data_IF_180583183265
#
_entry.id   IF_180583183265
#
_cell.length_a   1.000
_cell.length_b   1.000
_cell.length_c   1.000
_cell.angle_alpha   90.00
_cell.angle_beta   90.00
_cell.angle_gamma   90.00
#
_symmetry.space_group_name_H-M   'P 1'
#
loop_
_entity.id
_entity.type
_entity.pdbx_description
1 polymer ?
#
# COMPACT_ATOMS: atom_id res chain seq x y z
N UNK A 1 26.05 -20.08 35.56
CA UNK A 1 24.95 -20.21 35.78
C UNK A 1 24.28 -18.43 35.30
N UNK A 2 24.08 -18.59 34.45
CA UNK A 2 23.88 -17.01 33.69
C UNK A 2 22.38 -16.95 33.99
N UNK A 3 21.97 -16.21 34.64
CA UNK A 3 20.50 -15.73 34.59
C UNK A 3 20.24 -14.24 33.89
N UNK A 4 19.21 -14.77 33.05
CA UNK A 4 18.18 -13.63 31.97
C UNK A 4 17.22 -13.37 33.19
N UNK A 5 17.06 -11.67 33.06
CA UNK A 5 16.63 -11.12 33.27
C UNK A 5 15.50 -10.43 32.25
N UNK A 6 14.78 -10.65 32.50
CA UNK A 6 13.69 -10.24 31.73
C UNK A 6 13.12 -8.86 31.35
N UNK A 7 13.97 -7.97 30.69
CA UNK A 7 14.06 -6.68 30.50
C UNK A 7 12.80 -6.26 30.14
N UNK A 8 11.42 -5.66 31.44
CA UNK A 8 10.05 -5.38 31.07
C UNK A 8 10.42 -4.18 30.50
N UNK A 9 9.65 -4.27 29.25
CA UNK A 9 9.62 -2.67 28.81
C UNK A 9 8.62 -1.81 29.59
N UNK A 10 9.22 -0.82 30.35
CA UNK A 10 9.00 -0.01 31.21
C UNK A 10 8.97 1.19 30.52
N UNK A 11 7.60 1.33 29.40
CA UNK A 11 7.63 3.11 29.30
C UNK A 11 7.40 3.93 30.52
N UNK A 12 7.91 4.69 30.78
CA UNK A 12 7.41 5.62 32.03
C UNK A 12 6.49 6.76 31.14
N UNK A 13 5.86 6.75 30.54
CA UNK A 13 5.07 7.29 29.84
C UNK A 13 3.70 6.94 30.15
N UNK A 14 3.01 7.96 31.38
CA UNK A 14 1.80 6.99 31.52
C UNK A 14 0.70 7.64 30.61
N UNK A 15 0.11 6.94 29.91
CA UNK A 15 -0.43 7.28 28.85
C UNK A 15 -1.52 7.70 29.38
N UNK A 16 -1.60 9.07 29.27
CA UNK A 16 -2.79 9.85 29.19
C UNK A 16 -3.73 9.40 28.06
N UNK A 17 -4.71 8.62 28.16
CA UNK A 17 -5.87 8.51 27.27
C UNK A 17 -6.66 9.88 27.07
N UNK A 18 -5.93 10.26 25.98
CA UNK A 18 -6.76 11.50 25.21
C UNK A 18 -8.29 11.25 24.71
N UNK A 19 -9.71 11.77 25.33
CA UNK A 19 -10.82 11.50 24.56
C UNK A 19 -10.73 11.05 23.16
N UNK A 20 -11.44 10.68 22.25
CA UNK A 20 -11.56 10.84 20.96
C UNK A 20 -11.62 11.89 20.44
N UNK A 21 -11.28 11.87 19.67
CA UNK A 21 -11.17 13.54 18.77
C UNK A 21 -11.80 13.39 17.34
N UNK A 22 -13.52 13.98 17.50
CA UNK A 22 -14.17 14.06 16.42
C UNK A 22 -13.33 14.87 15.18
N UNK A 23 -12.92 13.94 14.14
CA UNK A 23 -12.57 14.76 12.91
C UNK A 23 -13.18 15.06 12.43
N UNK A 24 -14.52 14.41 12.27
CA UNK A 24 -15.71 15.32 11.42
C UNK A 24 -15.83 14.71 10.05
N UNK A 25 -15.24 14.02 9.39
CA UNK A 25 -14.91 13.73 8.01
C UNK A 25 -15.51 11.98 8.29
N UNK A 26 -16.39 10.99 7.68
CA UNK A 26 -16.40 9.57 7.64
C UNK A 26 -15.32 9.47 6.62
N UNK A 27 -15.26 8.15 6.74
CA UNK A 27 -14.57 7.15 5.36
C UNK A 27 -14.29 5.78 5.66
N UNK A 28 -14.25 4.80 5.19
CA UNK A 28 -13.88 4.15 4.76
C UNK A 28 -12.01 3.41 4.87
N UNK A 29 -12.07 2.03 4.77
CA UNK A 29 -10.43 1.70 4.97
C UNK A 29 -9.29 2.67 4.73
N UNK A 30 -9.38 3.06 6.73
CA UNK A 30 -8.30 4.25 6.56
C UNK A 30 -6.99 3.57 7.19
N UNK A 31 -5.85 4.09 6.65
CA UNK A 31 -4.39 3.91 7.12
C UNK A 31 -4.36 5.25 7.67
N UNK A 32 -2.74 4.97 8.73
CA UNK A 32 -2.68 6.36 9.54
C UNK A 32 -1.08 5.91 9.38
N UNK A 33 -0.48 7.10 8.74
CA UNK A 33 1.60 7.26 9.10
C UNK A 33 1.74 8.34 9.53
N UNK A 34 2.58 8.34 10.49
CA UNK A 34 3.07 9.31 11.36
C UNK A 34 5.06 9.62 11.08
N UNK A 35 5.02 10.58 11.16
CA UNK A 35 6.37 11.41 10.61
C UNK A 35 7.24 10.92 11.42
N UNK A 36 8.47 10.36 11.23
CA UNK A 36 9.57 9.62 12.01
C UNK A 36 10.28 10.70 12.20
N UNK A 37 10.69 11.69 11.84
CA UNK A 37 11.17 12.95 12.42
C UNK A 37 10.28 13.69 13.07
N UNK A 38 9.39 13.65 13.18
CA UNK A 38 8.25 14.74 13.98
C UNK A 38 7.13 14.31 14.58
N UNK A 39 6.63 13.22 15.37
CA UNK A 39 5.83 12.83 16.03
C UNK A 39 4.60 13.42 16.30
N UNK A 40 4.54 14.75 16.23
CA UNK A 40 3.41 15.65 15.74
C UNK A 40 2.83 15.97 14.99
N UNK A 41 3.74 15.30 13.27
CA UNK A 41 3.12 15.39 12.28
C UNK A 41 2.64 13.85 11.79
N UNK A 42 0.99 13.74 11.90
CA UNK A 42 0.24 12.71 11.05
C UNK A 42 -0.62 12.83 10.13
N UNK A 43 -0.14 11.74 9.17
CA UNK A 43 -1.53 11.74 7.52
C UNK A 43 -2.59 10.28 8.25
N UNK A 44 -3.48 10.64 7.88
CA UNK A 44 -4.27 9.98 7.60
C UNK A 44 -4.92 9.78 6.33
N UNK A 45 -5.37 8.71 5.65
CA UNK A 45 -5.54 8.01 4.27
C UNK A 45 -6.83 7.62 4.39
N UNK A 46 -7.67 7.96 3.53
CA UNK A 46 -9.31 7.32 3.74
C UNK A 46 -10.16 7.75 2.56
N UNK A 47 -11.18 6.98 2.33
CA UNK A 47 -11.74 7.11 1.48
C UNK A 47 -13.12 8.68 1.85
N UNK A 48 -12.62 9.55 1.66
CA UNK A 48 -13.55 10.73 2.14
C UNK A 48 -14.50 10.87 1.41
N UNK A 49 -14.11 10.80 -0.17
CA UNK A 49 -14.67 10.93 -1.40
C UNK A 49 -14.31 10.77 -2.16
N UNK A 50 -14.61 10.19 -3.38
CA UNK A 50 -14.80 10.01 -4.93
C UNK A 50 -14.42 11.31 -5.57
N UNK A 51 -14.18 12.35 -4.47
CA UNK A 51 -12.75 13.62 -5.04
C UNK A 51 -11.58 13.61 -4.64
N UNK A 52 -10.49 13.94 -5.71
CA UNK A 52 -9.26 13.82 -5.78
C UNK A 52 -8.86 14.97 -4.68
N UNK A 53 -9.59 16.29 -4.70
CA UNK A 53 -9.14 17.39 -3.45
C UNK A 53 -9.57 17.28 -2.26
N UNK A 54 -9.20 15.75 -1.35
CA UNK A 54 -9.59 15.40 0.02
C UNK A 54 -8.53 13.54 0.22
N UNK A 55 -7.31 13.39 -0.79
CA UNK A 55 -6.84 12.27 -0.82
C UNK A 55 -6.44 11.67 1.12
N UNK A 56 -6.01 12.68 1.41
CA UNK A 56 -5.95 12.44 3.07
C UNK A 56 -5.88 13.81 4.07
N UNK A 57 -6.14 13.48 5.50
CA UNK A 57 -6.46 14.44 6.81
C UNK A 57 -4.79 14.42 7.14
N UNK A 58 -4.15 15.42 7.32
CA UNK A 58 -3.44 15.74 8.23
C UNK A 58 -3.34 16.74 9.78
N UNK A 59 -2.48 16.29 10.61
CA UNK A 59 -2.52 16.89 12.00
C UNK A 59 -0.72 17.22 11.92
N UNK A 60 -0.57 18.40 12.74
CA UNK A 60 0.64 18.85 13.12
C UNK A 60 0.95 18.95 14.52
N UNK A 61 -0.08 18.90 15.37
CA UNK A 61 0.06 18.84 16.76
C UNK A 61 -0.63 17.59 17.28
N UNK A 62 -0.18 16.90 16.76
CA UNK A 62 -0.11 15.22 17.40
C UNK A 62 -1.69 14.35 17.43
N UNK A 63 -2.78 15.19 16.12
CA UNK A 63 -3.92 14.65 16.11
C UNK A 63 -5.20 15.62 17.27
N UNK A 64 -4.49 16.46 17.96
CA UNK A 64 -5.27 17.38 18.52
C UNK A 64 -6.14 17.97 17.40
N UNK A 65 -5.89 18.94 16.44
CA UNK A 65 -6.57 19.60 15.10
C UNK A 65 -6.09 18.55 13.91
N UNK A 66 -6.95 19.13 12.79
CA UNK A 66 -7.04 17.84 11.71
C UNK A 66 -7.06 18.77 10.62
N UNK A 67 -6.57 19.13 9.13
CA UNK A 67 -6.76 19.59 8.27
C UNK A 67 -6.60 18.63 6.87
N UNK A 68 -7.94 19.15 5.81
CA UNK A 68 -7.75 18.66 4.54
C UNK A 68 -6.36 18.47 3.98
N UNK A 69 -5.80 17.88 3.52
CA UNK A 69 -4.97 18.16 2.45
C UNK A 69 -5.16 17.95 0.75
N UNK A 70 -4.30 18.71 0.26
CA UNK A 70 -5.11 19.34 -1.16
C UNK A 70 -3.98 18.70 -1.91
N UNK A 71 -4.45 18.17 -3.24
CA UNK A 71 -4.26 17.85 -4.55
C UNK A 71 -3.87 18.66 -5.19
N UNK A 72 -2.64 19.13 -5.46
CA UNK A 72 -2.21 20.22 -6.78
C UNK A 72 -2.19 19.87 -8.00
N UNK A 73 -1.79 18.57 -8.20
CA UNK A 73 -1.92 17.84 -9.68
C UNK A 73 -2.61 16.87 -9.61
N UNK A 74 -3.32 16.30 -10.71
CA UNK A 74 -4.10 14.82 -10.84
C UNK A 74 -3.39 14.60 -11.96
N UNK A 75 -2.72 13.03 -12.60
CA UNK A 75 -2.47 12.42 -13.87
C UNK A 75 -3.44 12.43 -14.08
N UNK A 76 -3.75 12.45 -15.79
CA UNK A 76 -4.63 12.39 -16.61
C UNK A 76 -5.89 10.85 -16.45
N UNK A 77 -6.63 11.11 -15.58
CA UNK A 77 -7.26 9.65 -15.74
C UNK A 77 -9.04 10.40 -14.82
N UNK A 78 -9.58 9.24 -14.55
CA UNK A 78 -10.76 9.01 -13.65
C UNK A 78 -10.14 8.35 -12.28
N UNK A 79 -9.75 8.60 -11.44
CA UNK A 79 -9.44 7.79 -10.14
C UNK A 79 -10.74 7.75 -9.31
N UNK A 80 -10.78 7.08 -9.31
CA UNK A 80 -11.65 5.65 -8.05
C UNK A 80 -10.78 6.16 -6.79
N UNK A 81 -10.44 6.61 -5.76
CA UNK A 81 -9.42 6.56 -4.63
C UNK A 81 -10.35 5.85 -3.58
N UNK A 82 -10.39 4.83 -4.04
CA UNK A 82 -10.63 3.70 -2.47
C UNK A 82 -9.50 2.92 -2.04
N UNK A 83 -10.08 2.28 -1.07
CA UNK A 83 -8.89 1.42 -0.60
C UNK A 83 -7.63 2.17 -0.43
N UNK A 84 -7.35 3.87 0.57
CA UNK A 84 -6.12 4.40 0.52
C UNK A 84 -5.33 3.50 1.73
N UNK A 85 -4.21 3.05 0.76
CA UNK A 85 -3.11 2.96 2.22
C UNK A 85 -1.65 4.05 1.53
N UNK A 86 -1.37 4.34 3.07
CA UNK A 86 -0.09 5.19 2.73
C UNK A 86 1.27 5.10 3.70
N UNK A 87 2.03 5.18 3.18
CA UNK A 87 3.12 5.34 4.14
C UNK A 87 3.91 6.41 4.31
N UNK A 88 4.81 6.65 5.16
CA UNK A 88 5.95 7.38 5.35
C UNK A 88 7.40 6.93 5.09
N UNK A 89 8.30 7.69 4.25
CA UNK A 89 9.99 7.39 4.11
C UNK A 89 10.90 7.80 5.39
N UNK A 90 12.14 7.35 5.46
CA UNK A 90 12.94 8.32 6.59
C UNK A 90 12.91 9.87 6.84
N UNK A 91 12.60 10.26 5.85
CA UNK A 91 13.19 11.85 5.06
C UNK A 91 11.94 12.42 5.73
N UNK A 92 10.67 11.69 5.89
CA UNK A 92 9.37 12.69 6.48
C UNK A 92 8.43 12.61 4.89
N UNK A 93 8.74 11.95 4.12
CA UNK A 93 7.84 12.69 2.91
C UNK A 93 6.86 11.17 3.15
N UNK A 94 5.99 11.52 2.54
CA UNK A 94 4.38 11.09 2.85
C UNK A 94 4.40 10.05 1.44
N UNK A 95 3.26 9.19 1.46
CA UNK A 95 3.31 8.47 -0.25
C UNK A 95 1.52 7.78 0.18
N UNK A 96 1.08 7.98 -0.72
CA UNK A 96 -0.29 7.28 -0.58
C UNK A 96 -0.14 6.78 -2.26
N UNK A 97 -1.09 5.38 -2.17
CA UNK A 97 -1.69 4.65 -3.47
C UNK A 97 -3.20 4.32 -3.14
N UNK A 98 -3.91 4.03 -4.39
CA UNK A 98 -5.25 3.62 -4.19
C UNK A 98 -5.53 2.70 -4.95
N UNK A 99 -6.58 1.90 -4.36
CA UNK A 99 -7.54 0.96 -5.64
C UNK A 99 -8.17 1.43 -6.03
N UNK A 100 -8.15 0.97 -7.86
CA UNK A 100 -9.22 1.92 -8.61
C UNK A 100 -8.63 2.62 -9.42
N UNK A 101 -7.33 3.10 -9.85
CA UNK A 101 -6.63 3.82 -10.59
C UNK A 101 -6.97 3.11 -12.09
N UNK A 102 -7.84 4.38 -13.40
CA UNK A 102 -7.74 4.15 -14.39
C UNK A 102 -7.56 5.23 -15.23
N UNK A 103 -6.25 5.39 -15.99
CA UNK A 103 -6.41 5.85 -17.32
C UNK A 103 -7.23 6.21 -18.20
N UNK A 104 -8.11 7.42 -18.27
CA UNK A 104 -9.06 7.84 -18.94
C UNK A 104 -8.34 7.85 -20.42
N UNK A 105 -7.19 8.13 -20.99
CA UNK A 105 -7.14 8.40 -22.20
C UNK A 105 -7.19 7.37 -22.82
N UNK A 106 -6.22 6.22 -22.50
CA UNK A 106 -6.29 4.59 -22.34
C UNK A 106 -7.20 4.09 -22.39
N UNK A 107 -8.11 3.89 -21.37
CA UNK A 107 -9.02 3.34 -20.87
C UNK A 107 -8.30 2.47 -20.18
N UNK A 108 -7.20 1.90 -19.51
CA UNK A 108 -6.58 0.67 -19.34
C UNK A 108 -6.36 1.05 -17.77
N UNK A 109 -5.96 -0.30 -16.96
CA UNK A 109 -5.70 -0.16 -15.50
C UNK A 109 -4.58 0.56 -15.95
N UNK A 110 -4.46 1.52 -14.20
CA UNK A 110 -3.21 1.97 -13.98
C UNK A 110 -3.28 2.95 -12.49
N UNK A 111 -2.27 2.14 -11.51
CA UNK A 111 -2.12 2.67 -10.70
C UNK A 111 -1.06 2.95 -10.07
N UNK A 112 -1.27 4.84 -9.34
CA UNK A 112 -0.52 6.15 -9.32
C UNK A 112 -0.09 6.37 -7.69
N UNK A 113 1.21 6.68 -7.44
CA UNK A 113 1.14 6.93 -6.12
C UNK A 113 0.46 8.39 -6.13
N UNK A 114 0.63 9.02 -4.80
CA UNK A 114 0.72 10.52 -4.75
C UNK A 114 1.63 11.09 -3.47
N UNK A 115 2.55 11.82 -3.27
CA UNK A 115 3.76 11.95 -2.30
C UNK A 115 3.21 13.29 -2.09
N UNK A 116 3.26 13.66 -0.64
CA UNK A 116 3.68 15.21 0.35
C UNK A 116 4.66 15.12 0.40
N UNK A 117 5.68 16.01 0.80
CA UNK A 117 6.69 16.51 0.91
C UNK A 117 6.61 17.71 2.04
N UNK A 118 5.29 18.45 2.29
CA UNK A 118 5.06 19.19 3.29
C UNK A 118 4.19 18.46 4.36
N UNK A 119 4.47 16.72 4.80
CA UNK A 119 3.64 16.46 5.52
C UNK A 119 2.46 16.74 5.71
N UNK A 120 1.52 16.18 4.64
CA UNK A 120 0.58 15.73 3.65
C UNK A 120 -0.45 17.14 3.56
N UNK A 121 -0.09 18.05 3.72
CA UNK A 121 -0.56 19.48 3.38
C UNK A 121 -1.29 19.44 1.80
N UNK A 122 0.39 19.32 1.36
CA UNK A 122 -0.07 18.99 -0.38
C UNK A 122 0.35 18.02 -1.02
N UNK A 123 -0.38 17.44 -2.15
CA UNK A 123 -0.17 15.97 -2.77
C UNK A 123 -0.08 16.07 -4.66
N UNK A 124 1.16 15.62 -4.68
CA UNK A 124 1.93 15.80 -6.34
C UNK A 124 1.33 14.23 -6.43
N UNK A 125 0.79 13.89 -7.61
CA UNK A 125 1.30 12.53 -8.31
C UNK A 125 2.29 12.44 -8.95
N UNK A 126 2.87 11.14 -8.67
CA UNK A 126 4.27 10.71 -9.61
C UNK A 126 3.96 10.33 -10.87
N UNK A 127 4.61 10.32 -11.85
CA UNK A 127 4.85 10.55 -13.21
C UNK A 127 4.48 9.30 -14.18
N UNK A 128 4.98 8.04 -13.18
CA UNK A 128 4.82 6.50 -13.47
C UNK A 128 3.63 6.16 -12.74
N UNK A 129 2.94 5.51 -13.44
CA UNK A 129 2.35 4.19 -12.37
C UNK A 129 3.33 3.27 -11.89
N UNK A 130 2.59 2.78 -10.65
CA UNK A 130 3.29 1.80 -10.13
C UNK A 130 2.89 0.24 -10.61
N UNK A 131 1.94 0.26 -11.62
CA UNK A 131 1.70 -0.53 -12.50
C UNK A 131 0.44 -0.44 -13.57
N UNK A 132 0.57 -0.75 -14.74
CA UNK A 132 -0.23 -0.56 -15.94
C UNK A 132 -0.55 -2.05 -16.75
N UNK A 133 -1.49 -2.23 -17.44
CA UNK A 133 -1.70 -3.09 -18.32
C UNK A 133 -0.41 -3.42 -19.23
N UNK A 134 0.77 -2.77 -19.27
CA UNK A 134 1.97 -2.85 -20.28
C UNK A 134 3.22 -3.57 -19.30
N UNK A 135 2.81 -3.97 -17.84
CA UNK A 135 3.83 -4.38 -16.73
C UNK A 135 3.56 -5.50 -16.72
N UNK A 136 4.73 -6.09 -16.97
CA UNK A 136 5.21 -7.45 -16.78
C UNK A 136 5.34 -8.03 -15.56
N UNK A 137 4.32 -9.16 -14.76
CA UNK A 137 5.06 -9.84 -13.48
C UNK A 137 5.17 -10.93 -13.95
N UNK A 138 6.67 -11.33 -12.85
CA UNK A 138 6.74 -12.61 -13.21
C UNK A 138 6.35 -13.38 -11.92
N UNK A 139 5.96 -14.88 -12.66
CA UNK A 139 4.98 -15.52 -11.98
C UNK A 139 5.99 -16.77 -10.96
N UNK A 140 5.26 -17.19 -10.22
CA UNK A 140 5.54 -19.14 -9.72
C UNK A 140 5.82 -19.76 -10.63
N UNK A 141 6.76 -20.39 -10.40
CA UNK A 141 7.41 -22.00 -11.44
C UNK A 141 7.69 -21.00 -12.72
N UNK A 142 7.92 -19.84 -12.72
CA UNK A 142 8.54 -19.38 -13.65
C UNK A 142 7.93 -18.90 -14.90
N UNK A 143 8.72 -18.01 -15.92
CA UNK A 143 7.66 -17.08 -16.98
C UNK A 143 7.28 -15.74 -16.43
N UNK A 144 6.35 -15.40 -17.40
CA UNK A 144 6.09 -13.46 -17.42
C UNK A 144 4.38 -13.61 -17.97
N UNK A 145 3.79 -12.88 -17.45
CA UNK A 145 2.32 -12.43 -17.67
C UNK A 145 2.41 -10.84 -17.77
N UNK A 146 1.26 -10.37 -18.49
CA UNK A 146 1.03 -9.04 -18.07
C UNK A 146 -0.05 -8.61 -17.74
N UNK A 147 -0.49 -7.36 -16.99
CA UNK A 147 -1.17 -6.65 -15.83
C UNK A 147 -2.59 -7.01 -16.80
N UNK A 148 -3.68 -7.10 -16.66
CA UNK A 148 -4.94 -7.35 -17.41
C UNK A 148 -5.56 -6.00 -17.92
N UNK A 149 -5.79 -5.88 -19.21
CA UNK A 149 -6.51 -4.96 -19.76
C UNK A 149 -8.00 -4.40 -19.12
N UNK A 150 -8.18 -3.37 -19.06
CA UNK A 150 -9.95 -3.38 -18.47
C UNK A 150 -10.69 -4.06 -19.78
N UNK A 151 -11.77 -4.74 -19.50
CA UNK A 151 -12.26 -5.27 -20.55
C UNK A 151 -13.72 -4.48 -19.87
N UNK A 152 -14.72 -4.08 -20.89
CA UNK A 152 -16.28 -3.62 -20.25
C UNK A 152 -16.90 -4.34 -20.09
N UNK A 153 -17.68 -4.16 -18.91
CA UNK A 153 -18.38 -5.29 -18.09
C UNK A 153 -17.80 -5.66 -17.10
N UNK A 154 -15.83 -5.78 -17.07
CA UNK A 154 -15.40 -6.62 -15.92
C UNK A 154 -15.15 -5.75 -14.99
N UNK A 155 -15.70 -5.76 -13.88
CA UNK A 155 -15.22 -4.90 -12.72
C UNK A 155 -13.67 -5.03 -12.65
N UNK A 156 -12.76 -3.86 -11.97
CA UNK A 156 -11.47 -3.48 -11.83
C UNK A 156 -10.83 -4.82 -10.91
N UNK A 157 -9.62 -5.63 -11.53
CA UNK A 157 -9.27 -6.91 -10.80
C UNK A 157 -7.85 -6.59 -10.50
N UNK A 158 -7.86 -6.40 -8.98
CA UNK A 158 -6.92 -6.33 -8.15
C UNK A 158 -8.15 -5.65 -7.03
N UNK A 159 -7.08 -5.90 -5.51
CA UNK A 159 -7.38 -5.65 -4.31
C UNK A 159 -6.32 -6.20 -3.49
N UNK A 160 -7.21 -5.26 -2.24
CA UNK A 160 -5.88 -5.52 -1.05
C UNK A 160 -4.63 -4.80 -1.10
N UNK A 161 -4.59 -3.02 -1.96
CA UNK A 161 -3.14 -2.75 -2.36
C UNK A 161 -2.89 -2.13 -0.82
N UNK A 162 -1.63 -2.37 -0.59
CA UNK A 162 -0.71 -1.84 0.50
C UNK A 162 0.54 -1.21 0.11
N UNK A 163 0.97 -0.32 0.70
CA UNK A 163 2.14 0.43 0.41
C UNK A 163 2.82 0.58 1.74
N UNK A 164 4.44 0.19 1.46
CA UNK A 164 5.19 0.47 2.84
C UNK A 164 6.48 0.83 2.08
N UNK A 165 7.05 1.89 3.12
CA UNK A 165 8.54 2.76 2.77
C UNK A 165 9.52 1.89 3.85
N UNK A 166 11.01 1.24 3.13
CA UNK A 166 11.50 0.60 4.35
C UNK A 166 12.42 1.88 4.72
N UNK A 167 11.38 2.31 6.47
CA UNK A 167 12.85 3.33 6.73
C UNK A 167 13.62 2.63 8.36
N UNK A 168 14.04 1.57 7.96
CA UNK A 168 14.92 0.65 8.85
C UNK A 168 16.44 1.54 8.71
N UNK A 169 16.81 1.91 9.72
CA UNK A 169 18.44 2.94 9.85
C UNK A 169 19.23 1.95 9.23
N UNK A 170 19.17 0.41 9.36
CA UNK A 170 19.75 -0.79 9.24
C UNK A 170 19.63 -1.34 8.12
N UNK A 171 18.84 -1.42 7.45
CA UNK A 171 18.44 -2.28 6.43
C UNK A 171 19.48 -1.45 5.11
N UNK A 172 19.83 -2.41 4.24
CA UNK A 172 20.50 -2.13 2.72
C UNK A 172 19.31 -1.44 2.24
N UNK A 173 18.33 -1.60 2.29
CA UNK A 173 17.28 -0.99 1.06
C UNK A 173 16.53 0.05 1.57
N UNK A 174 17.13 0.79 2.73
CA UNK A 174 16.48 2.15 3.18
C UNK A 174 15.72 2.79 2.42
N UNK A 175 14.75 3.36 2.28
CA UNK A 175 14.08 4.37 1.70
C UNK A 175 13.08 4.10 0.08
N UNK A 176 13.94 2.21 0.20
CA UNK A 176 12.86 1.92 -1.22
C UNK A 176 11.39 1.50 -0.46
N UNK A 177 10.85 1.76 -1.47
CA UNK A 177 9.28 1.13 -1.58
C UNK A 177 8.47 0.64 -1.77
N UNK A 178 7.87 -0.08 -1.72
CA UNK A 178 6.95 -1.91 -1.75
C UNK A 178 5.60 -1.69 -1.81
N UNK A 179 4.83 -1.75 -2.87
CA UNK A 179 3.49 -1.90 -3.27
C UNK A 179 3.26 -3.30 -3.30
N UNK A 180 2.02 -3.46 -2.71
CA UNK A 180 1.93 -5.24 -2.73
C UNK A 180 0.43 -5.08 -3.55
N UNK A 181 0.21 -5.95 -4.50
CA UNK A 181 -1.51 -5.84 -4.85
C UNK A 181 -2.05 -7.39 -4.64
N UNK A 182 -2.84 -7.29 -4.39
CA UNK A 182 -3.41 -9.16 -4.53
C UNK A 182 -4.67 -9.07 -5.42
N UNK A 183 -5.49 -10.41 -6.00
CA UNK A 183 -6.13 -10.46 -6.94
C UNK A 183 -6.49 -9.88 -7.53
N UNK A 184 -4.62 -9.73 -8.77
CA UNK A 184 -4.49 -9.32 -9.48
C UNK A 184 -4.80 -9.90 -10.93
N UNK A 185 -5.49 -10.04 -11.77
CA UNK A 185 -6.08 -10.26 -12.85
C UNK A 185 -4.45 -10.08 -14.06
N UNK A 186 -4.18 -11.54 -14.14
CA UNK A 186 -2.94 -11.27 -15.09
C UNK A 186 -3.50 -11.92 -16.70
N UNK A 187 -2.47 -11.86 -17.73
CA UNK A 187 -2.95 -11.96 -19.07
C UNK A 187 -1.84 -12.83 -18.93
N UNK A 188 -2.09 -14.18 -18.78
CA UNK A 188 -0.73 -15.33 -19.05
C UNK A 188 -0.60 -16.06 -20.93
N UNK A 189 -1.56 -15.24 -21.67
CA UNK A 189 -1.58 -15.51 -23.08
C UNK A 189 -1.67 -13.99 -23.74
N UNK A 190 -2.28 -14.21 -25.09
CA UNK A 190 -2.09 -12.88 -25.92
C UNK A 190 -3.46 -12.33 -25.92
N UNK A 191 -5.06 -13.53 -25.13
CA UNK A 191 -5.80 -13.46 -26.11
C UNK A 191 -6.92 -13.50 -25.30
N UNK A 192 -6.48 -13.78 -23.27
CA UNK A 192 -7.88 -14.24 -22.86
C UNK A 192 -7.46 -13.73 -21.16
N UNK A 193 -8.14 -12.67 -20.66
CA UNK A 193 -7.75 -12.09 -18.87
C UNK A 193 -7.77 -13.27 -18.16
N UNK A 194 -7.13 -13.84 -17.40
CA UNK A 194 -7.69 -15.04 -16.84
C UNK A 194 -7.64 -14.40 -15.11
N UNK A 195 -8.77 -14.36 -14.66
CA UNK A 195 -9.66 -14.30 -13.39
C UNK A 195 -8.43 -15.68 -12.57
N UNK A 196 -7.09 -14.94 -12.34
CA UNK A 196 -6.49 -15.73 -11.32
C UNK A 196 -6.52 -15.75 -9.81
N UNK A 197 -7.84 -14.81 -9.69
CA UNK A 197 -8.01 -13.95 -8.59
C UNK A 197 -7.84 -14.56 -6.69
N UNK A 198 -7.39 -15.83 -6.66
CA UNK A 198 -7.68 -15.87 -5.47
C UNK A 198 -6.09 -16.06 -4.63
N UNK A 199 -5.13 -16.69 -5.36
CA UNK A 199 -4.36 -17.16 -4.46
C UNK A 199 -2.64 -16.36 -5.31
N UNK A 200 -2.69 -15.22 -5.88
CA UNK A 200 -1.72 -14.08 -6.00
C UNK A 200 -1.44 -13.33 -5.41
N UNK A 201 0.12 -12.89 -4.53
CA UNK A 201 -0.23 -11.57 -4.15
C UNK A 201 1.04 -10.87 -5.08
N UNK A 202 1.15 -9.89 -5.97
CA UNK A 202 2.23 -9.22 -6.27
C UNK A 202 2.62 -7.85 -5.90
N UNK A 203 4.21 -8.52 -5.90
CA UNK A 203 5.20 -7.32 -5.48
C UNK A 203 5.74 -6.79 -6.37
N UNK A 204 5.93 -5.31 -5.85
CA UNK A 204 6.48 -4.23 -7.02
C UNK A 204 7.55 -3.58 -6.30
N UNK A 205 8.57 -2.81 -6.63
CA UNK A 205 9.65 -1.97 -5.41
C UNK A 205 10.09 -0.82 -6.67
N UNK A 206 10.03 0.13 -5.75
CA UNK A 206 11.44 1.27 -6.10
C UNK A 206 12.28 1.61 -5.34
N UNK A 207 13.00 1.80 -6.15
CA UNK A 207 13.96 2.21 -5.40
C UNK A 207 14.69 4.24 -5.34
N UNK A 208 13.84 4.96 -6.41
CA UNK A 208 14.01 6.08 -6.47
C UNK A 208 13.01 6.83 -5.72
N UNK A 209 12.29 6.38 -4.62
CA UNK A 209 10.68 7.45 -4.24
C UNK A 209 9.42 7.07 -4.86
N UNK A 210 9.20 6.01 -5.63
CA UNK A 210 8.17 5.91 -6.96
C UNK A 210 8.35 6.29 -8.01
N UNK A 211 9.51 7.36 -8.54
CA UNK A 211 9.82 7.65 -10.02
C UNK A 211 9.69 6.66 -10.99
N UNK A 212 10.08 5.56 -10.79
CA UNK A 212 10.12 4.24 -11.71
C UNK A 212 10.05 3.32 -10.56
N UNK A 213 9.11 2.34 -11.71
CA UNK A 213 8.32 0.29 -10.76
C UNK A 213 9.80 -0.24 -11.32
N UNK A 214 9.86 -1.26 -10.57
CA UNK A 214 10.46 -2.59 -11.10
C UNK A 214 9.23 -3.24 -11.45
N UNK A 215 9.38 -4.26 -12.32
CA UNK A 215 8.40 -5.30 -12.64
C UNK A 215 7.96 -6.16 -11.77
N UNK A 216 7.02 -6.40 -11.90
CA UNK A 216 6.29 -7.03 -10.54
C UNK A 216 6.41 -8.67 -10.52
N UNK A 217 6.62 -8.85 -9.23
CA UNK A 217 6.69 -10.44 -8.70
C UNK A 217 5.44 -10.91 -8.38
N UNK A 218 5.14 -11.78 -8.88
CA UNK A 218 3.76 -12.62 -7.75
C UNK A 218 4.45 -13.88 -7.61
N UNK A 219 3.88 -14.38 -6.45
CA UNK A 219 4.22 -15.33 -5.16
C UNK A 219 2.71 -15.60 -4.90
N UNK A 220 3.13 -17.02 -5.08
CA UNK A 220 1.84 -17.79 -5.21
C UNK A 220 1.90 -18.41 -2.99
N UNK A 221 0.51 -17.72 -2.90
CA UNK A 221 -0.48 -18.57 -1.54
C UNK A 221 -1.00 -19.68 -1.68
N UNK A 222 -0.43 -20.61 -2.99
CA UNK A 222 -1.55 -22.17 -2.86
C UNK A 222 -1.46 -22.68 -1.81
N UNK A 223 -1.36 -22.51 -0.44
CA UNK A 223 -1.79 -23.19 0.50
C UNK A 223 -2.86 -22.32 0.83
N UNK A 224 -3.52 -21.92 0.37
CA UNK A 224 -4.32 -20.73 0.77
C UNK A 224 -5.82 -21.25 -0.01
N UNK A 225 -6.37 -22.04 -0.47
CA UNK A 225 -7.59 -22.11 -0.86
C UNK A 225 -8.77 -21.71 -0.49
N UNK A 226 -9.25 -20.24 -0.63
CA UNK A 226 -10.40 -19.58 -0.88
C UNK A 226 -10.18 -18.21 0.47
N UNK A 227 -8.67 -18.00 0.44
CA UNK A 227 -8.30 -16.76 1.73
C UNK A 227 -9.06 -15.76 0.61
N UNK A 228 -10.12 -14.68 1.47
CA UNK A 228 -10.14 -13.44 0.94
C UNK A 228 -9.85 -12.34 1.63
N UNK A 229 -8.97 -12.69 2.89
CA UNK A 229 -8.68 -11.11 3.67
C UNK A 229 -8.04 -9.92 3.59
N UNK A 230 -7.90 -9.15 4.41
CA UNK A 230 -7.32 -7.59 4.34
C UNK A 230 -5.47 -8.73 4.38
N UNK A 231 -4.98 -7.36 3.33
CA UNK A 231 -3.28 -7.82 3.09
C UNK A 231 -2.77 -7.17 4.35
N UNK A 232 -1.72 -7.21 4.85
CA UNK A 232 -0.59 -6.29 6.21
C UNK A 232 0.39 -6.14 5.20
N UNK A 233 1.63 -5.43 4.70
CA UNK A 233 2.61 -5.84 4.52
C UNK A 233 3.67 -5.04 5.97
N UNK A 234 4.94 -5.33 5.71
CA UNK A 234 5.71 -5.13 6.71
C UNK A 234 7.25 -4.94 5.99
N UNK A 235 7.79 -4.50 6.54
CA UNK A 235 9.74 -4.72 6.07
C UNK A 235 10.36 -4.49 7.80
N UNK A 236 11.59 -5.79 7.40
CA UNK A 236 12.17 -5.62 8.43
C UNK A 236 13.39 -4.87 8.52
N UNK A 237 14.56 -4.88 9.28
CA UNK A 237 15.68 -4.38 9.85
C UNK A 237 16.81 -4.67 8.72
N UNK A 238 16.50 -6.29 7.75
CA UNK A 238 17.37 -7.05 6.89
C UNK A 238 16.62 -6.36 5.72
N UNK A 239 15.66 -6.10 5.50
CA UNK A 239 15.48 -5.57 4.08
C UNK A 239 14.20 -6.87 3.52
N UNK A 240 13.97 -8.00 4.52
CA UNK A 240 12.81 -8.89 4.22
C UNK A 240 11.23 -8.05 4.10
N UNK A 241 10.46 -8.40 3.17
CA UNK A 241 9.42 -8.18 3.05
C UNK A 241 8.70 -9.32 3.81
N UNK A 242 7.78 -8.69 5.01
CA UNK A 242 6.52 -9.20 5.44
C UNK A 242 5.31 -9.58 4.66
N UNK A 243 4.50 -9.96 4.35
CA UNK A 243 3.03 -10.20 3.86
C UNK A 243 2.12 -11.10 4.82
N UNK A 244 1.36 -10.33 5.87
CA UNK A 244 0.31 -11.05 6.49
C UNK A 244 -1.20 -11.07 5.63
N UNK A 245 -1.53 -12.65 5.69
CA UNK A 245 -3.02 -12.61 5.15
C UNK A 245 -3.74 -13.02 6.13
N UNK A 246 -4.89 -12.70 6.39
CA UNK A 246 -6.27 -13.13 7.05
C UNK A 246 -7.50 -13.73 6.41
N UNK A 247 -7.59 -14.99 6.61
CA UNK A 247 -8.86 -15.71 5.97
C UNK A 247 -9.28 -16.95 6.43
N UNK A 248 -10.39 -17.24 5.98
CA UNK A 248 -11.48 -18.26 6.47
C UNK A 248 -11.58 -19.15 6.06
N UNK A 249 -10.23 -20.34 6.28
CA UNK A 249 -10.29 -21.87 5.73
C UNK A 249 -11.14 -23.12 6.01
N UNK A 250 -12.43 -23.32 5.49
CA UNK A 250 -13.24 -24.17 6.44
C UNK A 250 -14.18 -23.93 7.79
N UNK A 251 -13.96 -22.28 7.84
CA UNK A 251 -14.79 -22.01 9.18
C UNK A 251 -13.62 -21.67 9.96
N UNK A 252 -12.27 -21.64 9.59
CA UNK A 252 -11.72 -21.18 11.12
C UNK A 252 -10.71 -20.07 10.44
N UNK A 253 -10.42 -19.30 11.48
CA UNK A 253 -10.05 -17.68 10.73
C UNK A 253 -8.40 -18.02 11.41
N UNK A 254 -6.86 -18.05 10.03
CA UNK A 254 -5.80 -17.88 10.12
C UNK A 254 -4.86 -16.64 9.94
N UNK A 255 -4.20 -16.84 10.43
CA UNK A 255 -2.92 -15.68 9.84
C UNK A 255 -2.16 -16.07 9.19
N UNK A 256 -1.17 -16.16 8.21
CA UNK A 256 -0.23 -16.37 6.87
C UNK A 256 0.83 -15.48 7.20
N UNK A 257 2.19 -15.54 7.44
CA UNK A 257 3.15 -14.50 7.40
C UNK A 257 4.05 -15.47 5.98
N UNK A 258 3.67 -14.44 5.24
CA UNK A 258 5.20 -15.00 4.37
C UNK A 258 6.46 -13.74 4.12
N UNK A 259 6.96 -14.64 3.90
CA UNK A 259 8.86 -13.84 4.09
C UNK A 259 9.44 -13.83 2.77
N UNK A 260 9.28 -12.55 2.20
CA UNK A 260 9.31 -12.14 0.22
C UNK A 260 11.14 -11.35 0.69
N UNK A 261 11.95 -12.46 -0.26
CA UNK A 261 13.30 -11.33 -0.69
C UNK A 261 13.10 -10.99 -1.55
N UNK A 262 12.92 -9.67 -2.38
CA UNK A 262 12.88 -9.19 -3.62
C UNK A 262 14.61 -9.22 -3.87
N UNK A 263 15.28 -10.03 -5.24
CA UNK A 263 16.77 -9.91 -5.31
C UNK A 263 16.92 -8.56 -6.07
#
# INVERSE_FOLDING_TARGET
MIFFIPSVIQSSHALSLVGPTNIGIGGSENSLSANPNNASNLVMFNTLTLSPSRLAMYSKDGGTTWHAGTTTSLPPGQFYFIDPDGTVDSSGNFYVGTFGGRNTTTNNVANYLYKSTDGGATWNSLPTPVFSADTSVSLPGGGTAKVCKVVPGVPLLYDYDKIIADTSPTSPYKNNLYYVAARMDLNTTSTACQNLTTFLVTVFRSTDGGATWIDGQAFSLDQFNGYQGEKMIGVTADGTILINSVGNGGGRWANLLVHVRIQ
#
